data_IF_115774616960
#
_entry.id   IF_115774616960
#
_cell.length_a   1.000
_cell.length_b   1.000
_cell.length_c   1.000
_cell.angle_alpha   90.00
_cell.angle_beta   90.00
_cell.angle_gamma   90.00
#
_symmetry.space_group_name_H-M   'P 1'
#
loop_
_entity.id
_entity.type
_entity.pdbx_description
1 polymer ?
#
# COMPACT_ATOMS: atom_id res chain seq x y z
N UNK A 1 -7.03 -5.01 12.88
CA UNK A 1 -5.39 -5.79 13.51
C UNK A 1 -4.28 -4.56 13.70
N UNK A 2 -3.30 -4.22 14.16
CA UNK A 2 -2.22 -2.96 14.05
C UNK A 2 -1.11 -3.56 12.66
N UNK A 3 -0.67 -2.29 12.42
CA UNK A 3 0.38 -2.57 11.17
C UNK A 3 1.55 -2.75 11.70
N UNK A 4 2.17 -4.00 11.02
CA UNK A 4 3.26 -4.43 11.28
C UNK A 4 4.48 -4.42 10.94
N UNK A 5 4.50 -3.93 9.02
CA UNK A 5 5.52 -3.79 8.49
C UNK A 5 5.31 -2.71 7.37
N UNK A 6 6.44 -1.75 7.46
CA UNK A 6 6.55 -0.57 6.26
C UNK A 6 7.54 -0.50 5.29
N UNK A 7 6.95 -0.88 3.97
CA UNK A 7 7.58 -1.63 2.64
C UNK A 7 8.18 0.21 2.88
N UNK A 8 9.10 0.52 2.99
CA UNK A 8 10.08 2.15 2.54
C UNK A 8 10.33 1.74 0.96
N UNK A 9 10.37 1.05 0.46
CA UNK A 9 10.65 0.57 -1.13
C UNK A 9 10.67 1.55 -1.96
N UNK A 10 11.08 2.29 -3.17
CA UNK A 10 10.53 2.21 -4.07
C UNK A 10 10.10 1.69 -5.08
N UNK A 11 8.87 2.23 -6.23
CA UNK A 11 8.34 1.33 -7.06
C UNK A 11 10.04 1.08 -8.01
N UNK A 12 9.37 -0.37 -8.27
CA UNK A 12 10.04 -1.56 -9.26
C UNK A 12 11.24 -1.96 -8.27
N UNK A 13 11.70 -1.47 -7.32
CA UNK A 13 12.13 -2.48 -6.49
C UNK A 13 11.90 -3.79 -5.53
N UNK A 14 11.72 -4.30 -6.57
CA UNK A 14 10.28 -5.92 -5.82
C UNK A 14 9.19 -5.37 -5.12
N UNK A 15 8.71 -4.25 -5.24
CA UNK A 15 7.66 -4.30 -3.94
C UNK A 15 6.37 -5.09 -4.00
N UNK A 16 5.65 -5.58 -5.67
CA UNK A 16 4.69 -6.78 -5.83
C UNK A 16 5.36 -7.95 -5.48
N UNK A 17 6.24 -8.45 -5.63
CA UNK A 17 7.22 -9.34 -4.86
C UNK A 17 6.55 -9.58 -3.15
N UNK A 18 7.26 -8.17 -2.64
CA UNK A 18 7.29 -8.58 -1.27
C UNK A 18 5.60 -8.56 -0.81
N UNK A 19 5.15 -7.61 -1.31
CA UNK A 19 3.46 -8.06 -1.03
C UNK A 19 2.98 -9.53 -0.70
N UNK A 20 3.24 -10.42 -1.76
CA UNK A 20 2.96 -11.40 -2.32
C UNK A 20 3.41 -12.38 -1.08
N UNK A 21 4.62 -12.18 -0.69
CA UNK A 21 5.18 -13.02 0.17
C UNK A 21 4.91 -12.25 1.66
N UNK A 22 4.47 -11.47 1.62
CA UNK A 22 3.46 -11.37 3.19
C UNK A 22 2.22 -11.71 3.08
N UNK A 23 1.53 -11.60 2.42
CA UNK A 23 0.91 -12.41 2.35
C UNK A 23 0.48 -14.23 2.54
N UNK A 24 1.09 -14.18 1.68
CA UNK A 24 1.45 -15.84 2.05
C UNK A 24 2.49 -16.33 3.42
N UNK A 25 2.88 -15.41 3.94
CA UNK A 25 3.53 -15.34 5.05
C UNK A 25 2.25 -15.37 6.20
N UNK A 26 0.91 -15.03 5.78
CA UNK A 26 0.50 -14.88 6.46
C UNK A 26 0.09 -13.36 7.84
N UNK A 27 0.75 -12.50 7.03
CA UNK A 27 0.75 -10.74 7.79
C UNK A 27 -0.75 -10.33 7.46
N UNK A 28 -1.69 -11.05 7.10
CA UNK A 28 -2.89 -10.06 6.44
C UNK A 28 -2.06 -9.50 4.93
N UNK A 29 -3.66 -8.73 4.91
CA UNK A 29 -3.47 -8.05 3.37
C UNK A 29 -2.10 -6.87 3.44
N UNK A 30 -1.40 -6.70 2.24
CA UNK A 30 -0.23 -5.87 2.00
C UNK A 30 -0.54 -5.05 1.15
N UNK A 31 -1.09 -3.88 1.60
CA UNK A 31 -1.60 -2.69 0.82
C UNK A 31 -0.46 -2.18 -0.44
N UNK A 32 -0.58 -2.35 -1.76
CA UNK A 32 -0.20 -1.67 -2.66
C UNK A 32 -0.67 -0.98 -3.80
N UNK A 33 0.34 -0.51 -4.50
CA UNK A 33 -0.25 0.60 -5.97
C UNK A 33 -1.47 0.28 -6.59
N UNK A 34 -0.72 -1.66 -6.43
CA UNK A 34 -1.79 -2.20 -7.77
C UNK A 34 -3.44 -1.94 -7.19
N UNK A 35 -3.87 -2.05 -5.81
CA UNK A 35 -4.91 -2.11 -5.29
C UNK A 35 -5.41 -0.63 -5.60
N UNK A 36 -4.48 0.53 -5.33
CA UNK A 36 -4.69 1.64 -5.14
C UNK A 36 -5.69 2.16 -7.00
N UNK A 37 -4.91 1.90 -7.89
CA UNK A 37 -5.43 2.03 -9.06
C UNK A 37 -6.56 1.85 -9.24
N UNK A 38 -7.18 0.54 -8.85
CA UNK A 38 -8.51 0.37 -8.46
C UNK A 38 -9.99 0.85 -7.75
N UNK A 39 -9.07 1.47 -7.40
CA UNK A 39 -10.10 2.04 -6.15
C UNK A 39 -9.89 3.62 -6.21
N UNK A 40 -10.38 4.69 -6.82
CA UNK A 40 -11.16 6.21 -7.25
C UNK A 40 -11.75 6.71 -5.33
N UNK A 41 -11.50 5.70 -4.37
CA UNK A 41 -11.87 6.67 -3.37
C UNK A 41 -10.26 6.72 -2.95
N UNK A 42 -9.57 5.22 -2.90
CA UNK A 42 -7.81 5.59 -2.37
C UNK A 42 -6.98 6.39 -2.83
N UNK A 43 -7.17 6.90 -4.08
CA UNK A 43 -7.04 8.03 -5.54
C UNK A 43 -6.90 9.19 -4.87
N UNK A 44 -8.38 9.43 -4.50
CA UNK A 44 -8.64 10.43 -3.55
C UNK A 44 -7.91 10.90 -2.21
N UNK A 45 -8.08 9.59 -1.41
CA UNK A 45 -7.76 9.91 -0.20
C UNK A 45 -5.98 9.94 -0.30
N UNK A 46 -5.50 9.31 -0.77
CA UNK A 46 -3.61 9.53 -1.61
C UNK A 46 -3.18 11.32 -1.95
N UNK A 47 -4.38 11.37 -3.18
CA UNK A 47 -4.18 13.19 -3.34
C UNK A 47 -4.44 14.27 -2.65
N UNK A 48 -4.91 13.96 -1.83
CA UNK A 48 -5.68 14.80 -0.51
C UNK A 48 -4.40 14.89 0.70
N UNK A 49 -4.27 13.51 0.99
CA UNK A 49 -2.48 13.58 1.75
C UNK A 49 -1.66 14.31 1.30
N UNK A 50 -1.06 13.97 0.30
CA UNK A 50 0.04 15.00 -0.46
C UNK A 50 -0.31 16.28 -0.54
N UNK A 51 -1.33 16.92 -0.87
CA UNK A 51 -1.90 18.41 -0.59
C UNK A 51 -1.79 18.69 1.21
N UNK A 52 -1.61 17.80 1.73
CA UNK A 52 -1.24 17.78 3.22
C UNK A 52 -2.93 18.29 3.65
N UNK A 53 -3.52 17.42 3.03
CA UNK A 53 -5.07 17.56 3.99
C UNK A 53 -5.77 15.98 3.69
N UNK A 54 -4.73 15.20 5.18
CA UNK A 54 -5.06 13.88 5.19
C UNK A 54 -6.39 14.00 6.27
N UNK A 55 -7.05 12.98 6.08
CA UNK A 55 -8.32 12.62 6.89
C UNK A 55 -8.42 12.37 7.80
#
# INVERSE_FOLDING_TARGET
MALEIIGAGFGRTGTYSLKTALERLGCGPCHHMSEVIGDPEQIRLWTDAADGRPD
#
